data_IF_638176814601
#
_entry.id   IF_638176814601
#
_cell.length_a   1.000
_cell.length_b   1.000
_cell.length_c   1.000
_cell.angle_alpha   90.00
_cell.angle_beta   90.00
_cell.angle_gamma   90.00
#
_symmetry.space_group_name_H-M   'P 1'
#
loop_
_entity.id
_entity.type
_entity.pdbx_description
1 polymer ?
#
# COMPACT_ATOMS: atom_id res chain seq x y z
N UNK A 1 -20.19 -32.28 29.21
CA UNK A 1 -21.46 -32.30 28.02
C UNK A 1 -22.39 -33.43 28.66
N UNK A 2 -21.81 -34.48 28.66
CA UNK A 2 -21.91 -35.89 29.03
C UNK A 2 -23.30 -36.01 30.63
N UNK A 3 -22.44 -35.55 31.26
CA UNK A 3 -22.95 -35.71 32.57
C UNK A 3 -24.29 -34.83 32.97
N UNK A 4 -24.45 -33.21 32.11
CA UNK A 4 -25.34 -33.01 31.93
C UNK A 4 -26.59 -33.21 31.60
N UNK A 5 -26.24 -34.13 29.90
CA UNK A 5 -27.23 -34.70 29.45
C UNK A 5 -28.18 -35.97 30.30
N UNK A 6 -27.30 -36.57 31.18
CA UNK A 6 -27.69 -37.89 31.75
C UNK A 6 -28.96 -37.02 33.05
N UNK A 7 -28.32 -36.49 33.55
CA UNK A 7 -29.12 -35.74 34.87
C UNK A 7 -30.56 -34.81 34.27
N UNK A 8 -30.77 -34.43 33.11
CA UNK A 8 -31.89 -33.97 32.46
C UNK A 8 -32.65 -35.04 31.93
N UNK A 9 -31.81 -36.42 31.11
CA UNK A 9 -32.90 -37.75 31.25
C UNK A 9 -33.51 -38.01 32.73
N UNK A 10 -32.51 -38.24 33.94
CA UNK A 10 -32.99 -38.69 35.00
C UNK A 10 -34.49 -37.73 35.36
N UNK A 11 -34.15 -36.42 35.56
CA UNK A 11 -35.20 -35.54 36.05
C UNK A 11 -36.44 -36.04 34.68
N UNK A 12 -36.50 -35.91 33.83
CA UNK A 12 -37.21 -36.39 32.92
C UNK A 12 -38.14 -37.46 33.42
N UNK A 13 -37.35 -38.52 33.65
CA UNK A 13 -37.51 -40.09 34.42
C UNK A 13 -38.59 -39.45 35.20
N UNK A 14 -37.89 -39.12 36.58
CA UNK A 14 -38.79 -39.03 37.71
C UNK A 14 -40.31 -38.27 38.00
N UNK A 15 -39.62 -37.19 36.88
CA UNK A 15 -41.33 -36.16 36.46
C UNK A 15 -42.57 -36.93 36.04
N UNK A 16 -41.95 -38.14 34.86
CA UNK A 16 -43.31 -39.04 34.69
C UNK A 16 -43.66 -39.69 35.67
N UNK A 17 -42.94 -40.84 36.61
CA UNK A 17 -43.02 -41.40 37.64
C UNK A 17 -44.14 -40.63 38.58
N UNK A 18 -43.24 -39.08 38.46
CA UNK A 18 -44.18 -38.42 39.78
C UNK A 18 -45.42 -37.96 39.38
N UNK A 19 -45.73 -37.51 37.95
CA UNK A 19 -46.81 -37.46 37.69
C UNK A 19 -48.24 -38.62 38.03
N UNK A 20 -47.39 -40.21 37.39
CA UNK A 20 -48.35 -41.20 37.79
C UNK A 20 -48.62 -41.18 38.80
N UNK A 21 -47.97 -41.13 40.12
CA UNK A 21 -48.04 -41.32 41.28
C UNK A 21 -49.38 -40.16 41.96
N UNK A 22 -49.15 -39.11 41.03
CA UNK A 22 -50.29 -37.98 41.41
C UNK A 22 -51.90 -38.59 41.12
N UNK A 23 -52.07 -38.99 39.63
CA UNK A 23 -52.89 -39.80 38.94
C UNK A 23 -53.37 -41.23 40.02
N UNK A 24 -52.07 -41.64 40.62
CA UNK A 24 -52.83 -42.78 40.94
C UNK A 24 -53.30 -42.50 42.73
N UNK A 25 -53.13 -41.68 43.08
CA UNK A 25 -53.29 -40.56 44.83
C UNK A 25 -54.43 -40.21 44.22
N UNK A 26 -54.96 -39.56 43.20
CA UNK A 26 -56.09 -38.63 43.15
C UNK A 26 -57.28 -40.00 42.99
N UNK A 27 -57.03 -40.67 42.10
CA UNK A 27 -58.02 -42.08 42.06
C UNK A 27 -58.23 -42.74 43.19
N UNK A 28 -57.53 -42.87 44.22
CA UNK A 28 -57.22 -43.89 45.50
C UNK A 28 -58.35 -42.96 46.24
N UNK A 29 -57.84 -41.20 46.74
CA UNK A 29 -58.55 -40.05 47.11
C UNK A 29 -60.60 -40.65 46.65
N UNK A 30 -60.56 -40.48 45.41
CA UNK A 30 -61.69 -40.89 45.02
C UNK A 30 -62.89 -41.94 45.04
N UNK A 31 -61.47 -42.89 45.16
CA UNK A 31 -62.20 -44.04 45.33
C UNK A 31 -62.64 -44.79 47.04
N UNK A 32 -61.93 -43.67 47.58
CA UNK A 32 -62.34 -44.03 49.22
C UNK A 32 -63.64 -43.21 49.81
N UNK A 33 -64.10 -42.45 48.71
CA UNK A 33 -65.68 -41.33 48.99
C UNK A 33 -66.86 -42.87 48.19
N UNK A 34 -68.02 -43.11 48.98
CA UNK A 34 -69.33 -43.51 48.67
C UNK A 34 -69.69 -43.26 47.11
N UNK A 35 -69.50 -42.36 46.76
CA UNK A 35 -70.06 -42.05 45.45
C UNK A 35 -69.11 -41.49 44.52
N UNK A 36 -67.94 -42.40 44.28
CA UNK A 36 -67.37 -42.49 42.95
C UNK A 36 -67.17 -41.95 41.91
N UNK A 37 -68.91 -42.58 41.19
CA UNK A 37 -69.90 -42.26 40.29
C UNK A 37 -69.74 -40.82 39.65
N UNK A 38 -69.55 -39.87 40.48
CA UNK A 38 -69.42 -38.50 39.80
C UNK A 38 -68.53 -37.88 40.66
N UNK A 39 -66.90 -38.21 40.69
CA UNK A 39 -66.07 -37.68 41.37
C UNK A 39 -66.36 -36.84 42.51
N UNK A 40 -67.52 -37.09 43.11
CA UNK A 40 -67.53 -36.33 44.21
C UNK A 40 -66.91 -36.83 45.67
N UNK A 41 -66.73 -35.82 46.26
CA UNK A 41 -65.34 -36.44 47.45
C UNK A 41 -66.77 -35.64 48.75
N UNK A 42 -66.13 -36.62 49.35
CA UNK A 42 -66.94 -36.64 50.81
C UNK A 42 -65.93 -35.84 52.28
N UNK A 43 -65.97 -34.62 51.75
CA UNK A 43 -65.28 -33.90 52.98
C UNK A 43 -66.13 -34.14 54.17
N UNK A 44 -66.90 -34.64 54.72
CA UNK A 44 -68.19 -34.36 55.72
C UNK A 44 -67.38 -35.47 56.73
N UNK A 45 -67.96 -36.74 56.29
CA UNK A 45 -67.36 -37.96 57.18
C UNK A 45 -66.04 -38.87 57.12
N UNK A 46 -65.20 -38.51 55.99
CA UNK A 46 -63.66 -39.05 55.56
C UNK A 46 -62.72 -37.81 55.84
N UNK A 47 -63.29 -36.65 56.45
CA UNK A 47 -62.04 -35.07 55.84
C UNK A 47 -60.89 -35.53 56.35
N UNK A 48 -60.62 -36.37 57.63
CA UNK A 48 -59.08 -36.59 57.68
C UNK A 48 -58.51 -37.62 56.90
N UNK A 49 -59.52 -38.47 55.95
CA UNK A 49 -58.47 -38.94 55.40
C UNK A 49 -58.45 -38.53 53.77
N UNK A 50 -59.19 -37.35 53.10
CA UNK A 50 -59.32 -36.57 52.62
C UNK A 50 -58.16 -35.35 52.40
N UNK A 51 -58.24 -35.39 53.68
CA UNK A 51 -56.88 -34.32 54.18
C UNK A 51 -55.26 -34.54 54.00
N UNK A 52 -55.44 -36.32 54.50
CA UNK A 52 -54.38 -36.81 54.35
C UNK A 52 -53.81 -37.01 52.74
N UNK A 53 -54.51 -37.18 52.22
CA UNK A 53 -54.19 -37.17 50.32
C UNK A 53 -53.92 -36.08 49.90
N UNK A 54 -54.94 -35.01 50.47
CA UNK A 54 -54.47 -33.29 50.07
C UNK A 54 -53.52 -32.64 50.45
N UNK A 55 -52.97 -32.91 51.50
CA UNK A 55 -51.24 -32.84 51.86
C UNK A 55 -50.31 -33.78 51.39
N UNK A 56 -50.71 -34.71 51.09
CA UNK A 56 -49.50 -35.96 50.25
C UNK A 56 -49.69 -35.20 49.08
N UNK A 57 -50.86 -35.30 48.00
CA UNK A 57 -50.66 -34.63 46.37
C UNK A 57 -50.08 -33.09 46.42
N UNK A 58 -50.40 -32.14 48.06
CA UNK A 58 -49.86 -30.81 47.97
C UNK A 58 -48.50 -31.06 48.13
N UNK A 59 -47.69 -31.88 48.59
CA UNK A 59 -46.45 -32.15 49.52
C UNK A 59 -45.72 -32.85 47.36
N UNK A 60 -46.16 -33.81 47.07
CA UNK A 60 -45.89 -33.72 45.99
C UNK A 60 -45.72 -32.75 44.68
N UNK A 61 -46.46 -31.76 44.92
CA UNK A 61 -46.94 -31.06 43.56
C UNK A 61 -45.34 -30.15 44.37
N UNK A 62 -45.42 -29.79 45.49
CA UNK A 62 -44.33 -29.00 45.86
C UNK A 62 -42.72 -29.14 45.77
N UNK A 63 -42.98 -30.93 45.45
CA UNK A 63 -41.48 -31.63 45.36
C UNK A 63 -41.55 -31.40 43.31
N UNK A 64 -42.79 -31.06 42.91
CA UNK A 64 -42.42 -31.59 40.96
C UNK A 64 -42.13 -29.97 41.42
N UNK A 65 -42.53 -28.94 41.62
CA UNK A 65 -41.99 -27.33 41.70
C UNK A 65 -40.83 -27.22 41.91
N UNK A 66 -40.16 -28.34 42.99
CA UNK A 66 -38.57 -28.20 42.71
C UNK A 66 -37.94 -28.89 41.67
N UNK A 67 -38.51 -29.89 41.16
CA UNK A 67 -37.95 -30.85 40.52
C UNK A 67 -38.02 -29.69 38.93
N UNK A 68 -39.04 -28.78 38.66
CA UNK A 68 -38.82 -27.94 37.71
C UNK A 68 -38.24 -26.96 37.63
N UNK A 69 -37.93 -26.12 39.17
CA UNK A 69 -36.59 -25.48 39.06
C UNK A 69 -35.16 -25.61 38.85
N UNK A 70 -34.77 -26.79 39.54
CA UNK A 70 -33.72 -27.79 39.19
C UNK A 70 -33.30 -28.10 37.73
N UNK A 71 -34.55 -28.04 37.00
CA UNK A 71 -34.42 -28.78 35.50
C UNK A 71 -33.72 -27.09 34.80
N UNK A 72 -34.77 -26.12 35.47
CA UNK A 72 -34.19 -24.82 34.55
C UNK A 72 -32.90 -24.49 35.18
N UNK A 73 -32.32 -24.69 36.21
CA UNK A 73 -31.25 -23.89 36.79
C UNK A 73 -30.36 -25.18 35.82
N UNK A 74 -30.64 -26.75 35.83
CA UNK A 74 -29.54 -27.15 34.49
C UNK A 74 -29.22 -27.01 33.18
N UNK A 75 -30.54 -26.14 32.61
CA UNK A 75 -30.75 -25.85 31.21
C UNK A 75 -29.84 -24.77 30.79
N UNK A 76 -30.14 -23.54 31.87
CA UNK A 76 -29.83 -22.36 31.88
C UNK A 76 -27.95 -22.75 32.30
N UNK A 77 -27.98 -23.89 32.98
CA UNK A 77 -26.14 -24.05 32.68
C UNK A 77 -25.52 -24.51 31.39
N UNK A 78 -26.82 -25.18 31.16
CA UNK A 78 -25.73 -25.84 29.92
C UNK A 78 -26.19 -24.72 28.38
N UNK A 79 -27.19 -23.54 28.76
CA UNK A 79 -27.09 -22.74 27.43
C UNK A 79 -25.90 -21.59 27.77
N UNK A 80 -25.60 -21.22 29.03
CA UNK A 80 -24.49 -20.46 29.51
C UNK A 80 -22.94 -21.17 29.09
N UNK A 81 -22.37 -22.30 28.98
CA UNK A 81 -22.00 -23.50 28.41
C UNK A 81 -21.34 -22.73 27.11
N UNK A 82 -22.58 -23.40 26.25
CA UNK A 82 -23.01 -23.23 24.88
C UNK A 82 -22.37 -21.47 24.13
N UNK A 83 -23.07 -20.99 24.49
CA UNK A 83 -22.95 -19.70 24.97
C UNK A 83 -21.65 -18.74 25.14
N UNK A 84 -20.86 -19.40 25.70
CA UNK A 84 -19.47 -19.28 26.15
C UNK A 84 -18.64 -19.81 25.31
N UNK A 85 -18.84 -21.29 24.53
CA UNK A 85 -17.97 -21.98 23.82
C UNK A 85 -18.44 -21.12 22.50
N UNK A 86 -19.48 -21.09 22.07
CA UNK A 86 -20.43 -20.15 20.53
C UNK A 86 -19.32 -18.64 20.64
N UNK A 87 -19.45 -17.88 21.92
CA UNK A 87 -18.71 -16.55 21.60
C UNK A 87 -17.16 -17.13 21.96
N UNK A 88 -16.48 -17.99 22.27
CA UNK A 88 -15.07 -18.19 22.22
C UNK A 88 -14.80 -18.63 20.88
N UNK A 89 -15.35 -19.31 19.97
CA UNK A 89 -15.35 -19.59 18.78
C UNK A 89 -15.07 -18.65 17.59
N UNK A 90 -16.26 -17.42 17.87
CA UNK A 90 -16.70 -16.59 17.19
C UNK A 90 -15.26 -15.38 17.42
N UNK A 91 -14.68 -15.54 18.81
CA UNK A 91 -13.58 -14.90 18.80
C UNK A 91 -12.20 -15.40 18.09
N UNK A 92 -12.22 -16.46 18.05
CA UNK A 92 -11.25 -17.12 17.50
C UNK A 92 -11.52 -17.37 16.11
N UNK A 93 -12.04 -16.70 15.45
CA UNK A 93 -12.69 -16.70 14.05
C UNK A 93 -12.40 -15.66 13.38
N UNK A 94 -12.43 -14.08 14.34
CA UNK A 94 -12.28 -13.06 14.54
C UNK A 94 -10.92 -12.47 14.15
N UNK A 95 -10.23 -13.43 15.51
CA UNK A 95 -8.96 -12.93 14.96
C UNK A 95 -8.11 -13.73 14.06
N UNK A 96 -8.52 -14.51 13.63
CA UNK A 96 -7.89 -15.52 12.70
C UNK A 96 -8.38 -14.76 11.05
N UNK A 97 -9.35 -14.17 10.88
CA UNK A 97 -9.51 -13.12 10.03
C UNK A 97 -9.08 -12.03 9.82
N UNK A 98 -8.79 -11.22 11.09
CA UNK A 98 -7.83 -10.12 11.11
C UNK A 98 -6.18 -10.62 10.71
N UNK A 99 -5.85 -11.64 10.87
CA UNK A 99 -4.75 -12.28 10.72
C UNK A 99 -4.20 -12.68 8.85
N UNK A 100 -5.22 -13.24 8.24
CA UNK A 100 -5.84 -13.37 7.11
C UNK A 100 -5.75 -11.85 6.31
N UNK A 101 -6.05 -11.15 6.50
CA UNK A 101 -6.62 -9.72 5.75
C UNK A 101 -4.90 -9.03 6.18
N UNK A 102 -4.06 -8.92 7.32
CA UNK A 102 -3.02 -8.30 7.49
C UNK A 102 -1.86 -9.04 6.58
N UNK A 103 -2.33 -10.69 6.47
CA UNK A 103 -1.27 -11.30 5.51
C UNK A 103 -1.56 -10.67 4.17
N UNK A 104 -2.64 -10.81 3.54
CA UNK A 104 -3.01 -9.85 2.25
C UNK A 104 -2.74 -8.69 1.86
N UNK A 105 -2.76 -7.64 2.85
CA UNK A 105 -1.95 -6.61 2.69
C UNK A 105 -0.66 -6.49 3.04
N UNK A 106 0.24 -7.30 3.51
CA UNK A 106 1.73 -7.57 3.60
C UNK A 106 2.32 -8.25 2.59
N UNK A 107 1.55 -9.28 1.61
CA UNK A 107 1.85 -9.50 0.46
C UNK A 107 1.70 -8.57 -0.23
N UNK A 108 0.63 -7.69 -0.67
CA UNK A 108 0.81 -6.68 -1.43
C UNK A 108 1.87 -5.41 -1.21
N UNK A 109 2.18 -5.30 -0.09
CA UNK A 109 3.02 -4.34 0.35
C UNK A 109 4.64 -4.31 -0.38
N UNK A 110 4.96 -5.65 -0.01
CA UNK A 110 6.52 -6.51 -0.53
C UNK A 110 6.63 -6.21 -1.76
N UNK A 111 5.42 -7.14 -2.82
CA UNK A 111 5.31 -7.08 -3.46
C UNK A 111 5.31 -5.35 -5.00
N UNK A 112 4.84 -4.45 -4.10
CA UNK A 112 4.69 -3.14 -4.36
C UNK A 112 6.52 -2.12 -3.94
N UNK A 113 6.59 -2.67 -2.67
CA UNK A 113 8.54 -2.26 -2.31
C UNK A 113 9.56 -2.75 -3.49
N UNK A 114 9.39 -3.78 -4.36
CA UNK A 114 10.27 -4.58 -5.04
C UNK A 114 10.03 -3.91 -6.37
N UNK A 115 8.72 -4.05 -6.76
CA UNK A 115 8.37 -3.45 -7.95
C UNK A 115 8.84 -2.21 -8.31
N UNK A 116 8.97 -1.11 -7.11
CA UNK A 116 9.60 0.21 -7.00
C UNK A 116 11.09 0.18 -7.02
N UNK A 117 11.41 -0.77 -6.59
CA UNK A 117 12.66 -0.95 -6.37
C UNK A 117 13.18 -1.24 -7.97
N UNK A 118 12.56 -2.20 -8.67
CA UNK A 118 12.92 -2.30 -10.18
C UNK A 118 13.18 -1.32 -10.48
N UNK A 119 12.35 -0.51 -10.77
CA UNK A 119 12.04 0.82 -11.25
C UNK A 119 12.60 1.98 -11.11
N UNK A 120 13.17 2.29 -10.10
CA UNK A 120 14.52 3.11 -9.20
C UNK A 120 15.72 2.58 -10.14
N UNK A 121 15.90 1.28 -10.10
CA UNK A 121 17.36 0.43 -11.16
C UNK A 121 17.20 0.97 -12.54
N UNK A 122 16.03 0.65 -13.21
CA UNK A 122 15.87 0.89 -14.37
C UNK A 122 16.05 2.58 -14.81
N UNK A 123 15.53 3.31 -13.93
CA UNK A 123 15.54 4.88 -13.60
C UNK A 123 16.61 5.20 -13.59
N UNK A 124 17.36 5.39 -12.14
CA UNK A 124 18.76 6.09 -12.58
C UNK A 124 20.15 5.51 -13.26
N UNK A 125 19.71 4.28 -13.69
CA UNK A 125 21.05 4.02 -15.02
C UNK A 125 20.39 4.25 -16.16
N UNK A 126 19.43 4.82 -16.37
CA UNK A 126 18.99 5.36 -17.71
C UNK A 126 19.50 6.90 -17.59
N UNK A 127 19.02 7.56 -16.94
CA UNK A 127 19.47 9.06 -16.02
C UNK A 127 20.79 9.08 -16.41
N UNK A 128 21.69 8.07 -15.71
CA UNK A 128 22.96 8.19 -15.76
C UNK A 128 23.57 8.05 -17.42
N UNK A 129 22.84 7.26 -18.03
CA UNK A 129 23.45 7.13 -19.61
C UNK A 129 23.23 8.36 -20.53
N UNK A 130 21.72 8.25 -20.27
CA UNK A 130 21.23 9.82 -21.35
C UNK A 130 20.83 10.73 -20.13
N UNK A 131 21.41 11.63 -19.48
CA UNK A 131 20.71 12.60 -17.88
C UNK A 131 20.00 13.67 -19.34
N UNK A 132 20.65 13.76 -20.22
CA UNK A 132 20.05 15.24 -21.32
C UNK A 132 18.32 14.83 -21.25
N UNK A 133 17.83 13.29 -21.59
CA UNK A 133 17.45 12.68 -21.91
C UNK A 133 15.75 12.78 -20.92
N UNK A 134 14.51 12.61 -21.27
CA UNK A 134 13.30 13.03 -20.66
C UNK A 134 13.46 11.13 -19.60
N UNK A 135 14.02 10.53 -19.07
CA UNK A 135 13.71 9.22 -18.41
C UNK A 135 12.67 9.31 -17.49
N UNK A 136 11.64 8.93 -17.13
CA UNK A 136 10.73 8.64 -16.92
C UNK A 136 10.45 7.91 -15.58
N UNK A 137 10.50 7.55 -14.34
CA UNK A 137 9.91 6.54 -13.41
C UNK A 137 7.95 6.77 -12.86
N UNK A 138 7.72 5.42 -13.27
CA UNK A 138 6.43 5.37 -12.91
C UNK A 138 5.81 5.37 -11.52
N UNK A 139 4.87 5.44 -10.50
CA UNK A 139 4.74 5.31 -9.50
C UNK A 139 3.07 4.85 -9.31
N UNK A 140 2.85 3.88 -8.52
CA UNK A 140 1.71 3.20 -8.13
C UNK A 140 0.86 3.69 -7.28
N UNK A 141 -0.60 4.01 -7.02
CA UNK A 141 -1.19 4.39 -6.13
C UNK A 141 -1.80 3.26 -5.33
N UNK A 142 -0.77 3.21 -4.22
CA UNK A 142 -1.17 1.86 -3.22
C UNK A 142 -1.27 2.80 -1.79
N UNK A 143 -3.20 2.01 -1.28
CA UNK A 143 -3.75 2.61 -0.17
C UNK A 143 -3.31 1.82 1.06
N UNK A 144 -2.96 0.45 0.81
CA UNK A 144 -2.71 -1.00 1.53
C UNK A 144 -1.34 -0.30 2.77
N UNK A 145 -0.32 0.56 2.23
CA UNK A 145 0.22 0.97 3.97
C UNK A 145 -0.33 1.80 4.67
N UNK A 146 -1.25 2.90 4.37
CA UNK A 146 -1.92 3.83 4.87
C UNK A 146 -3.45 2.72 5.44
N UNK A 147 -3.87 1.74 4.95
CA UNK A 147 -5.12 0.70 5.33
C UNK A 147 -4.07 -0.20 6.51
N UNK A 148 -2.78 -0.65 6.64
CA UNK A 148 -2.34 -1.29 7.72
C UNK A 148 -1.68 -0.75 8.90
N UNK A 149 -1.50 0.86 8.71
CA UNK A 149 -1.12 1.81 9.01
C UNK A 149 -2.93 1.74 10.52
N UNK A 150 -4.09 2.63 9.42
CA UNK A 150 -5.16 2.90 10.35
C UNK A 150 -6.15 1.99 10.85
N UNK A 151 -5.66 0.36 10.35
CA UNK A 151 -6.56 -0.59 11.34
C UNK A 151 -5.82 -0.70 12.70
N UNK A 152 -7.13 -0.96 13.19
CA UNK A 152 -6.86 -0.57 15.25
C UNK A 152 -5.65 -1.72 15.18
N UNK A 153 -5.21 -0.55 15.88
CA UNK A 153 -3.39 -1.29 16.46
C UNK A 153 -4.20 -2.34 17.63
N UNK A 154 -4.29 -1.67 18.33
CA UNK A 154 -5.00 -2.13 19.80
C UNK A 154 -5.48 -3.86 19.03
N UNK A 155 -6.71 -3.84 18.54
CA UNK A 155 -6.99 -4.71 17.89
C UNK A 155 -6.21 -6.07 17.20
N UNK A 156 -4.40 -5.98 16.43
CA UNK A 156 -3.66 -6.43 15.67
C UNK A 156 -2.97 -6.59 16.85
N UNK A 157 -2.48 -5.87 17.75
CA UNK A 157 -2.07 -6.25 18.85
C UNK A 157 -2.11 -7.16 19.22
N UNK A 158 -3.85 -7.91 19.78
CA UNK A 158 -4.12 -8.95 20.32
C UNK A 158 -4.03 -9.94 19.47
N UNK A 159 -4.64 -9.83 18.49
CA UNK A 159 -4.05 -10.98 17.46
C UNK A 159 -2.60 -11.34 17.40
N UNK A 160 -1.84 -10.54 17.73
CA UNK A 160 -0.28 -11.29 17.92
C UNK A 160 -0.06 -11.58 19.22
N UNK A 161 -0.91 -11.24 20.27
CA UNK A 161 -0.91 -11.50 21.39
C UNK A 161 -1.38 -12.73 21.23
N UNK A 162 -2.40 -13.47 20.61
CA UNK A 162 -3.11 -14.60 20.89
C UNK A 162 -2.36 -15.85 20.05
N UNK A 163 -1.78 -15.34 19.14
CA UNK A 163 -1.14 -16.34 17.87
C UNK A 163 0.33 -16.46 18.55
N UNK A 164 0.80 -15.64 18.78
CA UNK A 164 2.67 -15.60 18.69
C UNK A 164 3.40 -15.62 20.42
N UNK A 165 2.45 -15.33 21.84
CA UNK A 165 2.56 -15.19 23.05
C UNK A 165 3.45 -16.76 23.38
N UNK A 166 3.44 -17.55 22.46
CA UNK A 166 3.84 -19.34 22.90
C UNK A 166 5.75 -19.37 22.10
N UNK A 167 5.56 -18.53 21.19
CA UNK A 167 6.93 -18.36 20.49
C UNK A 167 7.61 -17.64 21.40
N UNK A 168 8.62 -17.79 21.99
CA UNK A 168 9.67 -17.30 22.87
C UNK A 168 10.74 -15.96 22.35
N UNK A 169 10.57 -16.25 20.30
CA UNK A 169 10.65 -14.46 20.39
C UNK A 169 10.16 -13.47 21.00
N UNK A 170 10.79 -12.54 21.01
CA UNK A 170 9.96 -10.96 21.23
C UNK A 170 9.11 -10.77 20.17
N UNK A 171 7.72 -11.57 20.00
CA UNK A 171 6.76 -10.89 19.34
C UNK A 171 5.85 -9.73 19.53
N UNK A 172 6.41 -9.13 20.62
CA UNK A 172 6.08 -7.75 20.89
C UNK A 172 7.37 -6.57 19.91
N UNK A 173 7.73 -7.05 19.61
CA UNK A 173 9.26 -6.29 18.68
C UNK A 173 9.32 -6.77 17.41
N UNK A 174 8.49 -7.71 17.18
CA UNK A 174 8.05 -8.27 15.60
C UNK A 174 6.58 -7.36 15.09
N UNK A 175 5.75 -6.90 16.20
CA UNK A 175 4.94 -6.36 16.12
C UNK A 175 5.40 -4.95 15.81
N UNK A 176 6.25 -4.29 16.71
CA UNK A 176 6.54 -2.92 16.69
C UNK A 176 7.44 -2.75 14.86
N UNK A 177 8.07 -3.53 14.83
CA UNK A 177 8.78 -3.86 13.77
C UNK A 177 8.18 -3.64 12.13
N UNK A 178 6.46 -4.45 12.40
CA UNK A 178 5.70 -4.45 11.15
C UNK A 178 5.41 -3.02 10.83
N UNK A 179 4.81 -2.50 11.87
CA UNK A 179 4.62 -1.11 12.11
C UNK A 179 5.38 -0.23 11.35
N UNK A 180 6.53 -0.17 11.77
CA UNK A 180 8.28 0.63 11.57
C UNK A 180 8.45 0.87 10.38
N UNK A 181 8.33 -0.57 9.83
CA UNK A 181 8.37 -1.03 8.33
C UNK A 181 7.42 -0.40 7.45
N UNK A 182 6.20 -0.45 8.16
CA UNK A 182 5.06 0.08 7.05
C UNK A 182 4.62 1.06 6.84
N UNK A 183 5.64 2.16 8.06
CA UNK A 183 5.12 3.82 7.78
C UNK A 183 6.83 4.37 7.31
N UNK A 184 7.55 3.67 7.25
CA UNK A 184 9.08 3.83 6.82
C UNK A 184 7.93 3.91 5.29
N UNK A 185 8.22 3.08 4.52
CA UNK A 185 7.80 2.64 3.28
C UNK A 185 6.47 3.84 2.87
N UNK A 186 5.75 3.94 3.68
CA UNK A 186 4.44 4.93 3.19
C UNK A 186 5.36 6.35 3.10
N UNK A 187 6.23 6.54 3.67
CA UNK A 187 6.50 8.13 4.19
C UNK A 187 7.83 8.17 3.02
N UNK A 188 8.54 6.75 2.78
CA UNK A 188 9.67 7.05 1.97
C UNK A 188 9.26 6.91 0.29
N UNK A 189 8.49 6.57 0.09
CA UNK A 189 7.18 6.37 -1.20
C UNK A 189 6.79 7.58 -1.36
N UNK A 190 5.95 8.46 -0.59
CA UNK A 190 5.46 9.91 -0.16
C UNK A 190 6.22 10.72 -0.78
N UNK A 191 7.91 10.69 0.12
CA UNK A 191 8.97 11.73 -0.39
C UNK A 191 9.77 11.71 -1.78
N UNK A 192 9.64 10.05 -2.21
CA UNK A 192 10.31 10.06 -3.47
C UNK A 192 9.59 10.59 -4.71
N UNK A 193 8.34 10.19 -4.77
CA UNK A 193 7.36 10.74 -5.48
C UNK A 193 7.19 12.54 -5.33
N UNK A 194 7.62 13.52 -4.42
CA UNK A 194 7.40 14.47 -4.52
C UNK A 194 8.60 14.72 -4.98
N UNK A 195 9.62 14.62 -4.73
CA UNK A 195 11.15 14.70 -5.22
C UNK A 195 11.40 14.39 -6.84
N UNK A 196 11.16 13.43 -7.43
CA UNK A 196 10.61 12.86 -8.86
C UNK A 196 9.96 13.79 -9.59
N UNK A 197 8.56 14.33 -9.21
CA UNK A 197 7.85 15.26 -9.60
C UNK A 197 8.72 16.92 -9.56
N UNK A 198 8.92 16.81 -8.43
CA UNK A 198 10.22 18.40 -8.44
C UNK A 198 11.35 18.04 -9.66
N UNK A 199 11.85 16.98 -9.73
CA UNK A 199 13.01 16.79 -10.68
C UNK A 199 12.37 16.49 -12.10
N UNK A 200 11.58 16.11 -12.23
CA UNK A 200 10.98 16.41 -13.82
C UNK A 200 10.56 17.38 -13.92
N UNK A 201 10.01 18.45 -12.96
CA UNK A 201 9.38 19.95 -13.73
C UNK A 201 10.71 20.57 -13.82
N UNK A 202 11.41 20.86 -12.75
CA UNK A 202 12.62 21.44 -13.48
C UNK A 202 13.50 20.79 -14.96
N UNK A 203 13.95 19.58 -14.74
CA UNK A 203 14.03 19.12 -15.87
C UNK A 203 13.31 19.66 -17.02
N UNK A 204 11.72 19.52 -17.47
CA UNK A 204 11.12 19.87 -18.69
C UNK A 204 11.58 21.50 -18.32
N UNK A 205 11.14 21.86 -17.44
CA UNK A 205 11.97 23.69 -17.61
C UNK A 205 12.94 24.05 -18.14
N UNK A 206 13.89 24.07 -17.74
CA UNK A 206 15.76 24.22 -18.31
C UNK A 206 15.61 23.62 -19.46
N UNK A 207 14.67 22.17 -19.82
CA UNK A 207 15.14 21.81 -21.61
C UNK A 207 14.22 23.17 -22.31
N UNK A 208 12.69 23.49 -21.94
CA UNK A 208 12.26 24.12 -22.82
C UNK A 208 13.45 25.28 -23.02
N UNK A 209 14.01 26.32 -21.76
CA UNK A 209 14.60 27.38 -22.55
C UNK A 209 15.92 27.43 -23.07
N UNK A 210 16.36 25.52 -22.79
CA UNK A 210 17.78 25.72 -23.78
C UNK A 210 16.87 25.35 -25.49
N UNK A 211 15.90 24.89 -25.58
CA UNK A 211 15.17 25.27 -27.06
C UNK A 211 14.92 26.44 -27.48
N UNK A 212 14.58 26.96 -26.32
CA UNK A 212 13.92 28.54 -26.64
C UNK A 212 15.18 29.60 -27.47
N UNK A 213 16.62 29.21 -26.76
CA UNK A 213 18.03 29.93 -26.74
C UNK A 213 18.18 28.81 -27.76
N UNK A 214 18.47 28.33 -28.25
CA UNK A 214 18.48 27.09 -29.56
C UNK A 214 17.16 28.07 -31.00
N UNK A 215 16.60 28.50 -30.47
CA UNK A 215 15.85 29.68 -31.80
C UNK A 215 16.10 30.42 -31.99
N UNK A 216 16.76 30.88 -30.74
CA UNK A 216 17.22 32.54 -30.74
C UNK A 216 18.50 32.33 -31.18
N UNK A 217 19.50 31.37 -31.15
CA UNK A 217 20.63 31.51 -31.79
C UNK A 217 20.73 31.23 -33.54
N UNK A 218 19.70 29.95 -33.97
CA UNK A 218 19.29 29.96 -35.38
C UNK A 218 18.54 31.14 -35.66
N UNK A 219 18.12 32.12 -35.26
CA UNK A 219 17.71 33.42 -36.14
C UNK A 219 18.89 33.98 -35.72
N UNK A 220 19.15 34.49 -35.05
CA UNK A 220 20.55 35.42 -34.75
C UNK A 220 21.63 35.01 -35.86
N UNK A 221 21.68 33.69 -36.03
CA UNK A 221 22.58 33.48 -36.93
C UNK A 221 22.21 33.50 -38.40
N UNK A 222 21.10 33.35 -38.61
CA UNK A 222 20.44 33.63 -40.03
C UNK A 222 20.62 35.62 -40.56
N UNK A 223 20.08 35.88 -39.48
CA UNK A 223 20.48 37.49 -39.67
C UNK A 223 21.85 37.93 -39.84
N UNK A 224 22.45 37.58 -38.84
CA UNK A 224 23.98 38.23 -39.14
C UNK A 224 24.32 37.48 -40.60
N UNK A 225 23.91 36.06 -41.48
CA UNK A 225 24.52 35.89 -42.48
C UNK A 225 23.74 36.70 -43.53
N UNK A 226 22.44 37.22 -43.50
CA UNK A 226 21.98 38.46 -44.20
C UNK A 226 22.77 39.91 -44.29
N UNK A 227 22.88 39.94 -42.92
CA UNK A 227 23.70 41.59 -42.97
C UNK A 227 24.72 41.32 -43.62
N UNK A 228 25.77 40.44 -43.63
CA UNK A 228 26.70 40.62 -44.39
C UNK A 228 26.59 40.37 -46.03
N UNK A 229 25.55 39.86 -46.72
CA UNK A 229 24.81 39.56 -47.74
C UNK A 229 24.53 40.95 -48.29
N UNK A 230 24.31 41.64 -47.32
CA UNK A 230 23.55 43.51 -47.50
C UNK A 230 24.86 43.68 -47.29
N UNK A 231 25.88 43.85 -46.44
CA UNK A 231 26.95 44.82 -46.72
C UNK A 231 28.17 44.41 -47.70
N UNK A 232 28.39 42.78 -48.63
CA UNK A 232 29.75 42.89 -49.29
C UNK A 232 28.86 42.40 -50.18
N UNK A 233 27.14 42.08 -50.70
CA UNK A 233 26.93 41.71 -51.22
C UNK A 233 27.05 40.06 -51.37
N UNK A 234 26.06 39.29 -52.61
CA UNK A 234 25.75 38.44 -52.36
C UNK A 234 26.56 37.23 -53.30
N UNK A 235 27.82 37.80 -53.90
CA UNK A 235 29.11 36.78 -54.58
C UNK A 235 30.15 36.64 -53.19
N UNK A 236 30.24 37.84 -52.51
CA UNK A 236 31.55 38.09 -51.62
C UNK A 236 31.10 37.90 -50.19
N UNK A 237 29.75 37.75 -49.69
CA UNK A 237 29.43 37.60 -48.26
C UNK A 237 30.12 36.43 -47.58
N UNK A 238 30.00 35.30 -48.09
CA UNK A 238 30.78 34.00 -47.87
C UNK A 238 32.02 33.45 -47.73
N UNK A 239 33.11 34.94 -48.45
CA UNK A 239 33.96 35.16 -48.03
C UNK A 239 34.78 35.47 -46.75
N UNK A 240 34.02 35.39 -45.80
CA UNK A 240 34.03 36.48 -44.55
C UNK A 240 34.04 35.55 -43.98
N UNK A 241 35.23 35.01 -42.77
CA UNK A 241 35.18 33.86 -41.81
C UNK A 241 33.91 33.78 -41.23
N UNK A 242 33.13 34.87 -40.49
CA UNK A 242 32.12 34.83 -39.69
C UNK A 242 30.81 34.62 -40.64
N UNK A 243 30.54 34.97 -41.44
CA UNK A 243 29.85 34.45 -42.15
C UNK A 243 29.54 32.65 -42.93
N UNK A 244 30.94 32.50 -43.02
CA UNK A 244 31.34 31.02 -44.07
C UNK A 244 30.49 30.03 -42.36
N UNK A 245 31.61 30.36 -41.73
CA UNK A 245 31.16 29.45 -40.27
C UNK A 245 29.52 29.71 -39.50
N UNK A 246 29.10 30.28 -40.04
CA UNK A 246 27.63 30.46 -39.37
C UNK A 246 26.74 29.66 -40.54
N UNK A 247 26.86 30.49 -41.79
CA UNK A 247 26.47 29.53 -43.07
C UNK A 247 26.26 27.60 -43.01
N UNK A 248 27.45 27.89 -42.76
CA UNK A 248 27.84 26.18 -42.43
C UNK A 248 27.24 25.94 -40.93
N UNK A 249 27.16 26.34 -39.79
CA UNK A 249 26.11 25.65 -39.03
C UNK A 249 24.82 25.43 -39.52
N UNK A 250 24.35 26.51 -39.63
CA UNK A 250 22.83 26.34 -39.68
C UNK A 250 22.00 25.42 -40.53
N UNK A 251 22.45 24.83 -41.58
CA UNK A 251 22.20 23.81 -42.33
C UNK A 251 22.33 22.71 -41.42
N UNK A 252 23.80 22.31 -41.12
CA UNK A 252 24.44 21.24 -40.10
C UNK A 252 23.50 21.05 -38.77
N UNK A 253 22.75 21.57 -38.30
CA UNK A 253 21.98 21.69 -37.48
C UNK A 253 20.58 21.46 -37.55
N UNK A 254 19.77 21.70 -38.70
CA UNK A 254 18.78 21.37 -39.42
C UNK A 254 18.37 20.36 -40.06
N UNK A 255 20.01 20.20 -40.62
CA UNK A 255 20.10 18.29 -41.00
C UNK A 255 20.06 17.16 -40.14
N UNK A 256 20.54 17.47 -38.38
CA UNK A 256 20.38 16.47 -37.53
C UNK A 256 19.01 16.63 -37.35
N UNK A 257 18.35 17.69 -37.12
CA UNK A 257 16.81 17.83 -36.62
C UNK A 257 15.86 16.74 -37.60
N UNK A 258 16.51 16.81 -38.83
CA UNK A 258 15.61 16.29 -39.26
C UNK A 258 15.54 14.65 -39.91
N UNK A 259 17.22 14.38 -39.74
CA UNK A 259 17.50 12.86 -39.41
C UNK A 259 16.75 12.32 -38.14
N UNK A 260 16.86 12.79 -36.73
CA UNK A 260 16.61 12.38 -35.91
C UNK A 260 14.52 12.53 -35.98
N UNK A 261 13.95 13.51 -36.58
CA UNK A 261 12.47 13.01 -36.98
C UNK A 261 12.23 11.89 -37.48
N UNK A 262 13.08 11.80 -39.19
CA UNK A 262 13.01 10.58 -39.83
C UNK A 262 12.80 9.53 -39.01
N UNK A 263 13.67 9.19 -38.17
CA UNK A 263 13.76 8.11 -37.51
C UNK A 263 12.76 7.85 -36.05
N UNK A 264 11.89 9.14 -36.11
CA UNK A 264 11.32 9.12 -35.00
C UNK A 264 11.54 8.87 -33.87
N UNK A 265 12.59 10.01 -33.57
CA UNK A 265 13.25 9.78 -31.62
C UNK A 265 13.12 11.40 -31.61
N UNK A 266 13.76 11.52 -30.09
CA UNK A 266 13.92 12.78 -29.91
C UNK A 266 15.21 13.42 -29.69
N UNK A 267 14.90 14.42 -30.19
CA UNK A 267 16.62 15.42 -30.00
C UNK A 267 17.57 15.33 -28.47
N UNK A 268 18.61 14.54 -29.06
CA UNK A 268 19.67 14.72 -27.51
C UNK A 268 20.56 15.61 -27.75
N UNK A 269 20.17 16.12 -26.76
CA UNK A 269 21.13 17.83 -26.83
C UNK A 269 22.21 17.41 -25.99
N UNK A 270 23.08 16.29 -25.61
CA UNK A 270 24.07 15.95 -25.85
C UNK A 270 25.13 15.97 -27.26
N UNK A 271 24.51 15.44 -27.98
CA UNK A 271 24.73 15.07 -29.73
C UNK A 271 24.57 16.81 -29.88
N UNK A 272 23.39 17.57 -29.55
CA UNK A 272 23.79 18.94 -30.13
C UNK A 272 24.85 19.68 -29.00
N UNK A 273 25.42 19.87 -27.93
CA UNK A 273 26.28 20.13 -27.17
C UNK A 273 27.84 19.66 -27.80
N UNK A 274 28.21 18.63 -28.08
CA UNK A 274 29.37 17.77 -28.51
C UNK A 274 29.80 17.75 -29.66
N UNK A 275 28.19 17.98 -30.78
CA UNK A 275 28.80 17.08 -31.96
C UNK A 275 28.47 18.70 -33.07
N UNK A 276 27.95 19.78 -32.62
CA UNK A 276 27.23 20.68 -32.93
C UNK A 276 27.84 22.19 -32.84
N UNK A 277 27.18 22.27 -31.41
CA UNK A 277 28.07 23.56 -30.61
C UNK A 277 29.53 23.97 -30.42
N UNK A 278 30.19 22.29 -29.75
CA UNK A 278 31.60 22.45 -29.77
C UNK A 278 32.34 22.79 -30.69
N UNK A 279 32.21 22.01 -32.44
CA UNK A 279 32.80 22.52 -33.09
C UNK A 279 32.49 23.76 -33.69
N UNK A 280 31.59 24.22 -33.68
CA UNK A 280 31.15 25.32 -33.86
C UNK A 280 32.00 26.65 -33.14
N UNK A 281 31.62 26.31 -31.98
CA UNK A 281 32.75 27.38 -30.85
C UNK A 281 34.13 27.43 -31.00
N UNK A 282 34.61 26.47 -31.23
CA UNK A 282 35.94 26.26 -31.37
C UNK A 282 36.32 26.99 -33.05
N UNK A 283 35.78 26.27 -33.89
CA UNK A 283 36.38 27.20 -35.08
C UNK A 283 35.71 29.05 -35.28
N UNK A 284 34.63 29.47 -33.95
CA UNK A 284 34.45 30.55 -33.45
C UNK A 284 35.99 30.99 -32.75
N UNK A 285 36.42 30.21 -31.89
CA UNK A 285 37.65 30.83 -31.17
C UNK A 285 38.75 31.16 -31.96
N UNK A 286 39.12 30.31 -33.40
CA UNK A 286 40.40 30.52 -33.78
C UNK A 286 39.63 31.75 -34.95
N UNK A 287 38.79 32.33 -35.27
CA UNK A 287 38.63 33.70 -36.42
C UNK A 287 38.69 34.31 -35.19
N UNK A 288 37.99 34.44 -34.51
CA UNK A 288 38.17 35.54 -33.54
C UNK A 288 39.93 35.76 -32.80
N UNK A 289 40.82 34.75 -32.52
CA UNK A 289 42.13 34.87 -32.20
C UNK A 289 42.92 35.53 -33.87
N UNK A 290 42.37 35.28 -35.19
CA UNK A 290 42.92 35.75 -36.05
C UNK A 290 42.46 36.82 -37.05
N UNK A 291 41.13 36.69 -36.78
CA UNK A 291 40.95 38.38 -37.47
C UNK A 291 39.59 39.05 -36.30
N UNK A 292 39.20 38.52 -35.06
CA UNK A 292 38.60 39.46 -33.51
C UNK A 292 36.91 39.44 -34.13
N UNK A 293 36.30 40.05 -33.47
CA UNK A 293 34.91 39.96 -33.76
C UNK A 293 34.51 41.44 -34.85
N UNK A 294 33.59 41.17 -35.19
CA UNK A 294 32.90 41.57 -36.29
C UNK A 294 32.14 42.89 -35.69
N UNK A 295 31.53 43.46 -36.21
CA UNK A 295 30.42 44.40 -35.57
C UNK A 295 29.29 44.03 -36.16
N UNK A 296 29.19 42.91 -36.76
CA UNK A 296 27.61 42.85 -37.35
C UNK A 296 27.11 41.34 -35.82
N UNK A 297 27.94 41.35 -34.68
CA UNK A 297 26.99 40.62 -33.83
C UNK A 297 27.70 39.25 -33.44
N UNK A 298 28.59 38.70 -33.93
CA UNK A 298 29.53 37.60 -34.07
C UNK A 298 29.26 37.20 -32.40
N UNK A 299 30.14 38.15 -31.60
CA UNK A 299 30.33 38.04 -30.31
C UNK A 299 29.08 37.69 -29.42
N UNK A 300 27.89 38.37 -29.68
CA UNK A 300 26.31 37.96 -28.83
C UNK A 300 26.28 36.38 -29.37
N UNK A 301 26.38 35.85 -30.36
CA UNK A 301 26.12 34.86 -31.39
C UNK A 301 27.21 33.34 -30.28
N UNK A 302 28.61 33.83 -30.14
CA UNK A 302 29.15 32.50 -29.79
C UNK A 302 28.90 32.99 -28.15
N UNK A 303 28.52 34.18 -27.29
CA UNK A 303 28.25 33.65 -26.14
C UNK A 303 26.96 32.86 -25.92
N UNK A 304 25.64 33.45 -26.82
CA UNK A 304 24.25 32.29 -26.66
C UNK A 304 24.95 30.66 -26.76
N UNK A 305 25.83 30.61 -28.31
CA UNK A 305 25.76 29.42 -28.53
C UNK A 305 26.77 28.35 -27.24
N UNK A 306 27.81 29.26 -26.33
CA UNK A 306 28.08 29.15 -25.24
C UNK A 306 26.95 28.22 -24.11
N UNK A 307 26.54 30.04 -23.70
CA UNK A 307 25.20 30.08 -22.66
C UNK A 307 24.79 28.46 -22.81
N UNK A 308 24.08 28.67 -24.28
CA UNK A 308 23.32 27.05 -24.30
C UNK A 308 23.90 25.55 -23.58
N UNK A 309 25.20 25.34 -24.58
CA UNK A 309 26.02 24.33 -23.75
C UNK A 309 26.37 24.18 -21.86
N UNK A 310 26.55 25.05 -21.75
CA UNK A 310 26.10 25.31 -20.32
C UNK A 310 25.07 25.12 -19.29
N UNK A 311 24.19 25.43 -19.70
CA UNK A 311 22.61 25.06 -19.74
C UNK A 311 22.11 23.77 -19.77
N UNK A 312 22.96 22.84 -21.13
CA UNK A 312 22.89 21.32 -21.47
C UNK A 312 23.74 20.44 -20.04
N UNK A 313 25.22 21.45 -19.91
CA UNK A 313 25.30 20.52 -19.24
C UNK A 313 24.89 21.05 -17.10
N UNK A 314 24.22 22.13 -17.19
CA UNK A 314 23.50 21.96 -16.02
C UNK A 314 22.48 21.14 -16.10
N UNK A 315 21.78 20.72 -16.76
CA UNK A 315 20.88 20.06 -16.73
C UNK A 315 21.37 18.39 -16.33
N UNK A 316 22.23 18.00 -16.99
CA UNK A 316 23.03 16.86 -16.99
C UNK A 316 23.54 16.28 -15.81
N UNK A 317 23.95 17.51 -15.06
CA UNK A 317 24.97 17.69 -13.61
C UNK A 317 24.10 17.20 -12.65
N UNK A 318 22.81 18.13 -12.90
CA UNK A 318 21.76 18.31 -11.44
C UNK A 318 20.93 16.48 -11.99
N UNK A 319 20.60 15.98 -13.83
CA UNK A 319 20.12 14.63 -13.77
C UNK A 319 20.64 13.56 -12.87
N UNK A 320 22.44 13.70 -13.03
CA UNK A 320 23.77 12.63 -12.59
C UNK A 320 23.82 12.84 -11.33
N UNK A 321 23.65 13.95 -10.07
CA UNK A 321 23.07 14.07 -8.86
C UNK A 321 21.99 13.24 -8.41
N UNK A 322 21.05 13.67 -8.98
CA UNK A 322 19.63 12.95 -8.89
C UNK A 322 19.32 11.49 -9.09
N UNK A 323 20.07 10.95 -10.14
CA UNK A 323 20.26 9.68 -10.33
C UNK A 323 21.12 9.33 -8.92
N UNK A 324 22.46 9.60 -8.44
CA UNK A 324 22.89 9.16 -7.68
C UNK A 324 22.22 9.02 -6.14
N UNK A 325 21.24 9.93 -5.87
CA UNK A 325 20.56 9.67 -4.87
C UNK A 325 18.99 8.74 -5.01
N UNK A 326 19.19 8.48 -6.11
CA UNK A 326 17.84 7.71 -6.52
C UNK A 326 18.83 6.30 -6.27
N UNK A 327 19.81 6.42 -6.79
CA UNK A 327 20.88 4.55 -6.38
C UNK A 327 21.23 4.61 -5.05
N UNK A 328 21.59 5.64 -3.96
CA UNK A 328 21.58 5.38 -3.01
C UNK A 328 20.46 4.96 -2.07
N UNK A 329 19.40 5.61 -2.32
CA UNK A 329 17.89 4.91 -1.69
C UNK A 329 17.40 3.66 -2.28
N UNK A 330 17.81 3.58 -3.57
CA UNK A 330 17.62 2.08 -3.86
C UNK A 330 18.60 1.06 -3.43
N UNK A 331 19.70 1.02 -3.58
CA UNK A 331 20.23 -0.03 -2.48
C UNK A 331 20.60 -0.43 -1.03
N UNK A 332 20.24 0.91 -0.52
CA UNK A 332 19.87 1.18 1.22
C UNK A 332 18.49 0.05 1.74
N UNK A 333 17.63 0.94 0.67
CA UNK A 333 16.07 0.48 1.24
C UNK A 333 14.87 -0.07 0.43
N UNK A 334 15.37 -0.32 -1.23
CA UNK A 334 14.44 -0.71 -1.91
C UNK A 334 15.25 -2.21 -2.89
N UNK A 335 16.46 -2.25 -2.52
CA UNK A 335 17.21 -3.53 -3.01
C UNK A 335 16.21 -4.88 -2.43
N UNK A 336 16.07 -5.74 -3.34
CA UNK A 336 15.21 -7.11 -3.15
C UNK A 336 15.72 -7.89 -1.67
N UNK A 337 16.55 -7.70 -1.15
CA UNK A 337 17.74 -8.25 -0.26
C UNK A 337 17.80 -7.40 1.10
N UNK A 338 16.83 -5.93 1.05
CA UNK A 338 17.56 -4.73 2.30
C UNK A 338 16.97 -5.86 3.91
N UNK A 339 17.62 -5.29 4.55
CA UNK A 339 17.25 -5.49 5.56
C UNK A 339 15.66 -5.48 5.73
N UNK A 340 15.07 -4.85 5.81
CA UNK A 340 13.76 -4.37 6.27
C UNK A 340 12.61 -5.03 5.61
N UNK A 341 13.03 -5.54 4.26
CA UNK A 341 12.27 -6.22 3.38
C UNK A 341 12.76 -7.58 3.85
N UNK A 342 13.70 -7.61 4.08
CA UNK A 342 14.11 -9.25 4.76
C UNK A 342 13.04 -9.38 6.13
N UNK A 343 12.66 -8.70 6.81
CA UNK A 343 12.47 -8.32 8.48
C UNK A 343 10.94 -8.78 8.01
N UNK A 344 10.35 -7.80 6.63
CA UNK A 344 8.71 -8.26 6.40
C UNK A 344 8.47 -9.12 6.03
N UNK A 345 9.70 -9.85 4.81
CA UNK A 345 8.96 -11.32 4.71
C UNK A 345 9.19 -12.40 5.67
N UNK A 346 10.04 -12.42 6.67
CA UNK A 346 9.83 -12.89 7.87
C UNK A 346 8.86 -12.73 8.68
N UNK A 347 8.26 -11.93 9.64
CA UNK A 347 6.92 -11.41 10.17
C UNK A 347 5.99 -12.11 9.22
N UNK A 348 5.85 -11.66 7.70
CA UNK A 348 4.60 -12.70 6.81
C UNK A 348 5.15 -14.21 7.09
N UNK A 349 5.82 -14.89 6.64
CA UNK A 349 6.44 -16.13 6.96
C UNK A 349 5.95 -16.46 8.43
N UNK A 350 5.88 -16.10 9.25
CA UNK A 350 5.41 -16.00 10.96
C UNK A 350 3.90 -16.11 10.64
N UNK A 351 3.51 -15.14 10.32
CA UNK A 351 1.90 -14.89 10.09
C UNK A 351 1.20 -15.97 9.25
N UNK A 352 1.84 -16.63 8.05
CA UNK A 352 1.27 -17.90 6.84
C UNK A 352 1.69 -18.68 7.78
N UNK A 353 1.96 -19.29 8.69
CA UNK A 353 2.33 -20.41 9.35
C UNK A 353 0.93 -20.71 10.55
N UNK A 354 0.43 -19.87 11.15
CA UNK A 354 -0.21 -19.65 12.01
C UNK A 354 -1.74 -19.79 11.39
N UNK A 355 -2.04 -19.49 10.05
CA UNK A 355 -3.13 -19.44 9.09
C UNK A 355 -3.46 -21.08 8.95
#
# INVERSE_FOLDING_TARGET
MESLSRYKKIIKWVFWLTLALIVFLTFQAIYETDNWKLFDVDFNTRDHIISAYGSLIGGILAFLSILFVLYQVYEQREQIIIERQDAANDKQQDLKDRLLLLTNYLKTLEKDIVKHGERMAVFYKSEKDKPSAMNTMYFNTNKNFERVIEMDILSNFKVFQAFFSEDAEDWQKQFVNLYEISDFYNEAFKDLKKKYTFHIEDKVSKQKQIAADMMELLNANARLVDDYRIKFGPQDYLSHPWSSLINEYNPAHYGYLQEIQDAGEVPDFRHISDNLLLPFIKNAMDIRRDVGYDDLGSRDIIELASTIRKKIWDVEVYSLQYAGDIEKQFNNYFSPDNDSINELKEIKAKIDAKL
#
